data_IF_760752425488
#
_entry.id   IF_760752425488
#
_cell.length_a   1.000
_cell.length_b   1.000
_cell.length_c   1.000
_cell.angle_alpha   90.00
_cell.angle_beta   90.00
_cell.angle_gamma   90.00
#
_symmetry.space_group_name_H-M   'P 1'
#
loop_
_entity.id
_entity.type
_entity.pdbx_description
1 polymer ?
#
# COMPACT_ATOMS: atom_id res chain seq x y z
N UNK A 1 12.97 -30.38 1.99
CA UNK A 1 11.76 -28.74 2.13
C UNK A 1 11.74 -28.88 3.64
N UNK A 2 12.85 -27.65 3.65
CA UNK A 2 12.61 -27.59 5.51
C UNK A 2 11.86 -25.95 5.47
N UNK A 3 10.56 -26.26 6.00
CA UNK A 3 9.70 -25.18 6.07
C UNK A 3 9.95 -23.93 7.15
N UNK A 4 10.85 -24.97 8.14
CA UNK A 4 11.27 -24.26 9.21
C UNK A 4 11.79 -22.86 9.03
N UNK A 5 12.78 -23.28 8.33
CA UNK A 5 14.12 -22.36 7.49
C UNK A 5 13.49 -21.47 6.53
N UNK A 6 12.62 -22.05 5.75
CA UNK A 6 11.60 -21.08 4.97
C UNK A 6 11.49 -19.44 5.70
N UNK A 7 10.38 -20.07 6.77
CA UNK A 7 9.22 -19.00 7.11
C UNK A 7 11.06 -18.42 8.18
N UNK A 8 11.70 -18.86 8.38
CA UNK A 8 12.77 -17.72 9.23
C UNK A 8 13.53 -16.68 8.04
N UNK A 9 13.92 -17.15 6.36
CA UNK A 9 14.24 -16.52 6.05
C UNK A 9 13.04 -15.89 5.33
N UNK A 10 12.11 -16.03 4.85
CA UNK A 10 11.00 -14.69 4.79
C UNK A 10 10.96 -13.61 6.12
N UNK A 11 10.66 -14.58 7.26
CA UNK A 11 10.86 -13.05 8.29
C UNK A 11 11.67 -11.92 8.52
N UNK A 12 13.33 -12.57 8.08
CA UNK A 12 14.58 -11.73 8.51
C UNK A 12 14.77 -11.47 7.24
N UNK A 13 14.56 -11.85 6.00
CA UNK A 13 14.91 -11.21 4.26
C UNK A 13 14.79 -9.85 4.70
N UNK A 14 14.28 -9.23 5.23
CA UNK A 14 13.03 -7.91 4.79
C UNK A 14 12.57 -7.37 3.40
N UNK A 15 11.69 -8.77 2.90
CA UNK A 15 11.32 -8.62 1.54
C UNK A 15 10.80 -7.47 1.28
N UNK A 16 10.83 -6.93 0.14
CA UNK A 16 9.97 -5.86 -0.35
C UNK A 16 9.42 -5.66 -1.37
N UNK A 17 8.35 -5.13 -1.73
CA UNK A 17 7.60 -4.94 -2.75
C UNK A 17 7.52 -3.36 -3.24
N UNK A 18 8.09 -3.80 -4.08
CA UNK A 18 8.28 -1.92 -5.52
C UNK A 18 6.99 -1.21 -5.30
N UNK A 19 6.15 -1.90 -5.73
CA UNK A 19 4.47 -0.71 -6.03
C UNK A 19 3.52 -2.01 -5.47
N UNK A 20 2.25 -1.32 -4.71
CA UNK A 20 1.30 -1.89 -4.66
C UNK A 20 1.40 -2.15 -2.94
N UNK A 21 2.51 -2.15 -2.23
CA UNK A 21 2.68 -2.35 -0.54
C UNK A 21 1.61 -2.26 -0.07
N UNK A 22 1.08 -1.31 -0.23
CA UNK A 22 -0.66 -0.77 1.02
C UNK A 22 -1.39 -1.40 0.58
N UNK A 23 -1.79 -2.54 -0.35
CA UNK A 23 -2.82 -3.28 -0.79
C UNK A 23 -2.31 -4.80 -0.14
N UNK A 24 -1.44 -5.47 0.03
CA UNK A 24 -0.67 -6.62 0.91
C UNK A 24 0.09 -6.34 1.92
N UNK A 25 0.02 -7.63 2.39
CA UNK A 25 1.31 -7.87 3.26
C UNK A 25 2.07 -8.50 2.81
N UNK A 26 3.22 -7.75 2.28
CA UNK A 26 4.33 -8.86 2.16
C UNK A 26 4.71 -10.23 2.80
N UNK A 27 5.06 -10.20 3.50
CA UNK A 27 5.23 -11.37 4.37
C UNK A 27 3.98 -12.63 3.95
N UNK A 28 3.17 -12.53 4.12
CA UNK A 28 1.53 -13.07 4.09
C UNK A 28 1.75 -13.27 2.47
N UNK A 29 1.86 -12.52 1.78
CA UNK A 29 1.61 -12.37 0.44
C UNK A 29 2.68 -13.75 0.07
N UNK A 30 4.06 -14.01 0.06
CA UNK A 30 4.68 -14.50 -0.13
C UNK A 30 4.67 -15.91 0.41
N UNK A 31 3.89 -15.90 1.86
CA UNK A 31 3.79 -17.48 2.43
C UNK A 31 2.24 -18.16 1.70
N UNK A 32 1.39 -16.76 1.47
CA UNK A 32 0.52 -17.54 0.58
C UNK A 32 0.80 -18.17 -0.70
N UNK A 33 1.26 -17.53 -1.14
CA UNK A 33 1.32 -17.65 -2.77
C UNK A 33 2.21 -19.13 -2.72
N UNK A 34 3.23 -18.82 -1.67
CA UNK A 34 4.07 -20.18 -1.61
C UNK A 34 3.36 -21.66 -1.35
N UNK A 35 2.08 -21.61 -0.71
CA UNK A 35 1.00 -22.46 -0.43
C UNK A 35 0.25 -22.71 -1.32
N UNK A 36 -0.13 -21.47 -2.30
CA UNK A 36 -1.70 -21.54 -2.72
C UNK A 36 -1.87 -21.58 -4.25
N UNK A 37 -0.58 -22.06 -5.01
CA UNK A 37 -0.12 -21.93 -6.38
C UNK A 37 -0.11 -20.95 -7.29
N UNK A 38 -0.11 -19.65 -6.86
CA UNK A 38 -0.11 -18.74 -7.73
C UNK A 38 1.01 -18.32 -8.96
N UNK A 39 2.10 -18.84 -8.40
CA UNK A 39 3.59 -19.16 -9.12
C UNK A 39 3.43 -20.96 -8.95
N UNK A 40 4.19 -21.49 -10.10
CA UNK A 40 5.28 -22.97 -9.83
C UNK A 40 5.69 -23.14 -7.89
N UNK A 41 4.70 -23.65 -7.76
CA UNK A 41 5.03 -23.96 -5.69
C UNK A 41 6.20 -24.34 -5.52
N UNK A 42 6.61 -25.27 -6.57
CA UNK A 42 8.56 -25.90 -6.56
C UNK A 42 8.94 -25.31 -6.94
N UNK A 43 9.22 -24.30 -7.44
CA UNK A 43 10.74 -23.11 -7.83
C UNK A 43 10.87 -22.07 -6.58
N UNK A 44 9.63 -21.73 -5.92
CA UNK A 44 9.91 -20.53 -4.82
C UNK A 44 10.13 -21.07 -4.05
N UNK A 45 9.77 -22.41 -3.40
CA UNK A 45 10.30 -23.06 -2.02
C UNK A 45 11.53 -23.30 -2.13
N UNK A 46 11.97 -23.94 -3.72
CA UNK A 46 13.28 -24.32 -3.55
C UNK A 46 14.15 -23.45 -3.80
N UNK A 47 13.82 -22.21 -4.31
CA UNK A 47 14.67 -20.85 -4.75
C UNK A 47 15.11 -20.18 -3.17
N UNK A 48 14.15 -20.35 -2.28
CA UNK A 48 14.12 -19.90 -0.86
C UNK A 48 14.63 -20.63 0.12
N UNK A 49 15.09 -22.21 -0.03
CA UNK A 49 15.40 -22.98 0.67
C UNK A 49 17.29 -23.28 -0.01
N UNK A 50 17.44 -22.81 -0.67
CA UNK A 50 18.72 -22.88 -1.59
C UNK A 50 19.29 -21.74 -1.53
N UNK A 51 18.79 -20.51 -1.81
CA UNK A 51 19.38 -19.35 -2.35
C UNK A 51 18.85 -18.53 -0.55
N UNK A 52 18.53 -18.82 0.41
CA UNK A 52 18.08 -18.14 1.79
C UNK A 52 17.24 -16.57 1.05
N UNK A 53 17.73 -15.81 2.13
CA UNK A 53 17.05 -14.30 1.51
C UNK A 53 17.61 -13.73 0.14
N UNK A 54 18.29 -14.21 -0.93
CA UNK A 54 17.91 -13.90 -2.00
C UNK A 54 17.34 -14.34 -2.90
N UNK A 55 16.88 -15.95 -2.88
CA UNK A 55 15.46 -16.39 -3.28
C UNK A 55 14.38 -16.24 -2.62
N UNK A 56 14.33 -14.82 -1.02
CA UNK A 56 13.22 -14.16 -0.95
C UNK A 56 13.02 -13.20 -1.87
N UNK A 57 13.71 -12.17 -2.29
CA UNK A 57 13.83 -10.98 -2.80
C UNK A 57 14.01 -11.73 -4.10
N UNK A 58 14.42 -12.46 -5.23
CA UNK A 58 13.63 -12.90 -6.44
C UNK A 58 12.27 -12.84 -6.25
N UNK A 59 12.18 -14.09 -5.28
CA UNK A 59 10.59 -14.50 -5.14
C UNK A 59 9.25 -13.31 -4.77
N UNK A 60 10.30 -12.16 -4.26
CA UNK A 60 9.35 -11.00 -4.19
C UNK A 60 9.54 -10.11 -5.36
N UNK A 61 10.58 -10.15 -6.04
CA UNK A 61 10.02 -9.21 -7.47
C UNK A 61 9.21 -10.52 -8.35
N UNK A 62 9.26 -11.44 -8.50
CA UNK A 62 8.32 -12.33 -9.63
C UNK A 62 7.05 -12.06 -9.43
N UNK A 63 6.48 -12.04 -7.76
CA UNK A 63 5.34 -11.98 -7.19
C UNK A 63 5.09 -10.72 -7.70
N UNK A 64 5.70 -9.19 -7.38
CA UNK A 64 5.74 -7.97 -7.51
C UNK A 64 4.96 -7.79 -8.93
N UNK A 65 6.04 -8.98 -10.05
CA UNK A 65 5.75 -8.33 -11.49
C UNK A 65 4.45 -8.49 -12.12
N UNK A 66 3.89 -9.97 -11.04
CA UNK A 66 2.82 -10.97 -11.66
C UNK A 66 1.24 -9.51 -11.15
N UNK A 67 1.83 -9.32 -10.18
CA UNK A 67 0.60 -8.20 -9.52
C UNK A 67 0.29 -7.08 -10.30
N UNK A 68 1.52 -6.50 -10.60
CA UNK A 68 1.32 -4.94 -11.33
C UNK A 68 0.96 -5.68 -12.83
N UNK A 69 1.23 -6.80 -13.12
CA UNK A 69 0.56 -7.48 -14.28
C UNK A 69 0.89 -6.78 -15.63
N UNK A 70 0.39 -6.41 -16.89
CA UNK A 70 0.58 -5.53 -18.03
C UNK A 70 0.10 -4.38 -17.13
N UNK A 71 -0.26 -3.59 -15.68
CA UNK A 71 -0.12 -2.35 -16.00
C UNK A 71 1.14 -1.33 -16.03
N UNK A 72 1.36 -0.66 -16.33
CA UNK A 72 2.37 0.37 -16.70
C UNK A 72 2.64 0.60 -15.01
N UNK A 73 3.70 0.51 -14.08
CA UNK A 73 4.40 1.80 -12.95
C UNK A 73 4.56 3.14 -13.48
N UNK A 74 3.69 4.16 -13.22
CA UNK A 74 4.71 5.43 -12.84
C UNK A 74 4.24 5.93 -11.41
N UNK A 75 6.07 6.43 -11.26
CA UNK A 75 6.30 6.54 -9.92
C UNK A 75 6.41 8.47 -10.00
N UNK A 76 5.98 9.18 -9.47
CA UNK A 76 5.94 10.82 -9.08
C UNK A 76 7.03 11.22 -8.28
N UNK A 77 7.04 10.34 -7.44
CA UNK A 77 7.31 10.76 -5.70
C UNK A 77 9.04 10.92 -5.64
N UNK A 78 9.61 11.52 -6.83
CA UNK A 78 11.33 11.86 -6.15
C UNK A 78 11.18 12.91 -7.67
N UNK A 79 10.00 13.34 -8.44
CA UNK A 79 10.04 14.27 -9.48
C UNK A 79 8.93 15.18 -9.01
N UNK A 80 8.87 16.49 -9.43
CA UNK A 80 7.77 17.81 -9.64
C UNK A 80 6.46 17.82 -10.30
N UNK A 81 7.03 16.99 -10.98
CA UNK A 81 5.78 16.53 -12.10
C UNK A 81 4.38 15.79 -11.37
N UNK A 82 3.38 16.09 -11.85
CA UNK A 82 2.25 15.83 -11.35
C UNK A 82 1.97 14.71 -12.33
N UNK A 83 1.93 13.34 -12.10
CA UNK A 83 1.85 11.78 -12.56
C UNK A 83 0.14 11.30 -12.83
N UNK A 84 -0.64 11.25 -11.75
CA UNK A 84 -1.87 11.50 -11.25
C UNK A 84 -3.00 12.07 -12.36
N UNK A 85 -3.64 10.99 -12.88
CA UNK A 85 -5.16 11.20 -13.92
C UNK A 85 -5.69 11.86 -12.92
N UNK A 86 -6.64 12.37 -14.15
CA UNK A 86 -7.45 13.28 -13.25
C UNK A 86 -9.02 13.15 -12.23
N UNK A 87 -9.08 11.53 -12.76
CA UNK A 87 -9.80 10.78 -11.76
C UNK A 87 -9.14 10.77 -10.94
N UNK A 88 -8.23 10.15 -10.38
CA UNK A 88 -7.32 10.06 -8.85
C UNK A 88 -7.47 11.39 -8.47
N UNK A 89 -6.91 12.71 -9.02
CA UNK A 89 -7.20 13.75 -8.47
C UNK A 89 -8.52 14.39 -7.84
N UNK A 90 -9.77 14.47 -8.69
CA UNK A 90 -10.77 14.34 -8.39
C UNK A 90 -10.90 13.63 -6.96
N UNK A 91 -10.67 12.33 -6.90
CA UNK A 91 -11.20 11.49 -5.80
C UNK A 91 -10.48 12.11 -4.70
N UNK A 92 -9.05 12.54 -4.57
CA UNK A 92 -8.24 12.82 -3.49
C UNK A 92 -8.44 14.41 -2.91
N UNK A 93 -8.63 15.40 -4.04
CA UNK A 93 -9.23 16.53 -3.53
C UNK A 93 -10.82 16.43 -2.75
N UNK A 94 -11.58 15.29 -3.04
CA UNK A 94 -12.71 15.57 -2.54
C UNK A 94 -12.88 14.30 -0.89
N UNK A 95 -11.47 14.00 -0.70
CA UNK A 95 -11.15 13.41 0.97
C UNK A 95 -11.42 14.39 1.40
N UNK A 96 -11.95 14.26 2.47
CA UNK A 96 -12.36 15.02 3.90
C UNK A 96 -11.95 14.33 4.77
N UNK A 97 -10.52 15.29 5.33
CA UNK A 97 -10.38 14.45 6.97
C UNK A 97 -10.56 15.35 7.92
N UNK A 98 -10.38 14.50 8.65
CA UNK A 98 -10.91 15.03 10.52
C UNK A 98 -10.45 15.02 11.43
N UNK A 99 -9.61 16.07 11.78
CA UNK A 99 -9.01 15.87 13.22
C UNK A 99 -9.81 15.72 14.29
N UNK A 100 -9.93 14.28 14.92
CA UNK A 100 -10.71 13.88 16.68
C UNK A 100 -9.24 13.42 17.87
N UNK A 101 -9.14 15.03 18.44
CA UNK A 101 -8.55 14.37 19.82
C UNK A 101 -6.52 13.84 19.50
N UNK A 102 -6.39 14.71 17.89
CA UNK A 102 -4.96 14.53 17.31
C UNK A 102 -5.07 13.01 16.17
N UNK A 103 -6.00 12.53 16.44
CA UNK A 103 -5.83 11.32 15.58
C UNK A 103 -6.86 12.25 13.96
N UNK A 104 -6.21 11.65 12.65
CA UNK A 104 -6.89 11.98 11.48
C UNK A 104 -8.11 10.70 11.02
N UNK A 105 -8.64 11.09 11.02
CA UNK A 105 -9.84 9.98 10.31
C UNK A 105 -10.03 10.61 8.53
N UNK A 106 -10.35 10.11 7.56
CA UNK A 106 -10.55 10.53 6.12
C UNK A 106 -12.11 9.66 6.11
N UNK A 107 -12.51 10.50 4.89
CA UNK A 107 -14.08 10.19 4.30
C UNK A 107 -13.45 10.00 2.88
N UNK A 108 -14.16 9.51 1.71
CA UNK A 108 -13.85 9.34 0.98
C UNK A 108 -15.00 9.56 -0.21
N UNK A 109 -15.10 10.51 -1.24
CA UNK A 109 -16.02 10.78 -2.76
C UNK A 109 -16.41 9.48 -3.53
N UNK A 110 -16.02 8.42 -2.36
CA UNK A 110 -16.39 6.96 -3.74
C UNK A 110 -17.70 6.43 -3.23
N UNK A 111 -18.54 5.82 -4.22
CA UNK A 111 -19.91 5.03 -3.91
C UNK A 111 -19.65 3.59 -4.62
N UNK A 112 -19.84 2.51 -3.98
CA UNK A 112 -20.07 1.22 -4.31
C UNK A 112 -19.19 0.54 -3.80
N UNK A 113 -18.91 -0.80 -4.31
CA UNK A 113 -18.44 -1.77 -3.23
C UNK A 113 -16.71 -2.17 -3.60
N UNK A 114 -16.34 -1.83 -2.17
CA UNK A 114 -14.75 -2.00 -2.26
C UNK A 114 -14.45 -3.06 -0.98
N UNK A 115 -12.97 -3.72 -1.57
CA UNK A 115 -12.23 -4.60 -0.34
C UNK A 115 -11.61 -2.63 0.34
N UNK A 116 -11.67 -3.28 1.52
CA UNK A 116 -10.76 -1.75 2.43
C UNK A 116 -9.71 -3.13 2.98
N UNK A 117 -8.57 -1.80 2.93
CA UNK A 117 -7.34 -2.82 3.38
C UNK A 117 -6.73 -1.39 4.05
N UNK A 118 -6.29 -1.61 5.59
CA UNK A 118 -5.67 -0.82 6.71
C UNK A 118 -4.85 -1.52 6.94
N UNK A 119 -3.71 -0.61 6.81
CA UNK A 119 -2.18 -1.31 7.04
C UNK A 119 -1.71 -1.04 8.30
N UNK A 120 -1.44 -1.28 9.04
CA UNK A 120 -0.65 -1.14 10.77
C UNK A 120 0.75 -1.67 11.14
N UNK A 121 0.79 -1.15 11.61
CA UNK A 121 2.40 -1.77 12.31
C UNK A 121 3.32 -3.08 11.95
N UNK A 122 4.19 -2.95 11.99
CA UNK A 122 5.36 -4.50 11.71
C UNK A 122 4.34 -5.33 10.66
N UNK A 123 3.76 -4.94 9.71
CA UNK A 123 3.36 -5.74 8.52
C UNK A 123 1.98 -6.09 8.73
N UNK A 124 1.12 -5.63 9.91
CA UNK A 124 -0.42 -6.05 10.32
C UNK A 124 -1.58 -5.52 9.40
N UNK A 125 -1.97 -6.51 8.48
CA UNK A 125 -3.11 -5.93 7.49
C UNK A 125 -4.55 -6.27 7.70
N UNK A 126 -5.63 -5.33 7.76
CA UNK A 126 -6.60 -5.39 8.43
C UNK A 126 -7.22 -5.23 7.21
N UNK A 127 -8.21 -6.31 6.16
CA UNK A 127 -9.11 -6.58 4.91
C UNK A 127 -10.37 -7.07 5.27
N UNK A 128 -11.03 -5.96 4.64
CA UNK A 128 -12.36 -5.79 4.75
C UNK A 128 -13.34 -6.34 3.47
N UNK A 129 -13.65 -7.86 2.99
CA UNK A 129 -14.07 -7.54 1.22
C UNK A 129 -15.17 -7.34 1.59
N UNK A 130 -15.60 -6.14 -0.41
CA UNK A 130 -16.76 -6.29 -0.63
C UNK A 130 -17.52 -5.24 0.41
N UNK A 131 -17.13 -4.36 0.58
CA UNK A 131 -18.11 -3.34 1.60
C UNK A 131 -18.78 -2.51 1.21
N UNK A 132 -19.68 -2.22 0.80
CA UNK A 132 -20.16 -1.02 0.20
C UNK A 132 -19.79 0.55 0.63
N UNK A 133 -19.61 1.43 0.42
CA UNK A 133 -18.68 2.37 0.84
C UNK A 133 -19.92 3.40 0.18
N UNK A 134 -20.21 4.88 1.16
CA UNK A 134 -21.57 5.65 0.69
C UNK A 134 -20.34 7.08 0.90
N UNK A 135 -20.60 8.05 -0.11
CA UNK A 135 -19.95 9.28 -0.31
C UNK A 135 -19.99 9.87 1.07
N UNK A 136 -18.55 10.12 1.73
CA UNK A 136 -18.67 10.22 3.27
C UNK A 136 -19.03 10.10 4.45
N UNK A 137 -20.26 8.70 3.89
CA UNK A 137 -20.55 8.34 5.22
C UNK A 137 -20.03 7.36 5.86
N UNK A 138 -18.50 7.13 5.60
CA UNK A 138 -17.62 6.51 6.52
C UNK A 138 -16.40 7.09 6.83
N UNK A 139 -15.75 7.06 7.73
CA UNK A 139 -14.35 7.38 8.44
C UNK A 139 -13.66 6.53 8.67
N UNK A 140 -11.96 6.49 7.72
CA UNK A 140 -11.27 6.05 8.38
C UNK A 140 -9.81 6.34 8.86
N UNK A 141 -9.49 5.48 9.65
CA UNK A 141 -8.01 6.49 10.47
C UNK A 141 -7.13 6.65 9.99
N UNK A 142 -6.56 7.07 9.46
CA UNK A 142 -5.32 7.57 8.70
C UNK A 142 -4.38 7.92 9.34
N UNK A 143 -3.98 8.83 10.56
CA UNK A 143 -2.91 9.15 10.94
C UNK A 143 -3.62 8.85 13.00
N UNK A 144 -2.51 8.13 13.67
CA UNK A 144 -3.03 8.16 14.96
C UNK A 144 -1.39 8.41 15.78
N UNK A 145 -1.41 9.79 16.25
CA UNK A 145 -0.07 9.91 17.21
C UNK A 145 0.02 9.11 18.54
N UNK A 146 -1.06 8.77 19.04
CA UNK A 146 -1.12 8.25 20.36
C UNK A 146 -0.69 7.07 20.52
N UNK A 147 -0.38 6.30 19.05
CA UNK A 147 0.19 4.97 19.44
C UNK A 147 1.66 4.95 19.59
N UNK A 148 1.95 4.79 20.62
CA UNK A 148 3.52 4.34 21.60
C UNK A 148 4.77 4.76 20.26
N UNK A 149 4.34 4.14 19.38
CA UNK A 149 5.59 3.87 18.79
C UNK A 149 5.29 5.12 17.02
N UNK A 150 5.52 6.22 17.62
CA UNK A 150 4.63 7.57 16.92
C UNK A 150 5.08 8.02 15.39
N UNK A 151 5.28 7.04 14.75
CA UNK A 151 5.88 6.89 13.30
C UNK A 151 5.50 6.06 12.34
N UNK A 152 4.26 5.53 12.51
CA UNK A 152 3.82 4.40 11.97
C UNK A 152 3.35 4.76 10.40
N UNK A 153 4.01 3.93 9.30
CA UNK A 153 3.33 3.93 8.34
C UNK A 153 2.07 3.81 8.02
N UNK A 154 0.58 4.27 8.33
CA UNK A 154 -0.49 4.18 8.05
C UNK A 154 -1.37 4.66 6.91
N UNK A 155 -1.96 3.35 5.87
CA UNK A 155 -2.09 3.35 4.83
C UNK A 155 -3.40 3.00 4.68
N UNK A 156 -4.29 3.31 4.13
CA UNK A 156 -5.74 2.95 3.95
C UNK A 156 -6.07 3.12 2.19
N UNK A 157 -6.50 1.75 1.92
CA UNK A 157 -6.45 1.33 0.60
C UNK A 157 -7.85 0.83 0.22
N UNK A 158 -8.76 1.01 -0.43
CA UNK A 158 -9.67 0.42 -1.52
C UNK A 158 -9.30 0.21 -2.69
N UNK A 159 -9.82 -0.61 -3.11
CA UNK A 159 -9.98 -1.46 -4.14
C UNK A 159 -11.12 -2.31 -4.66
N UNK A 160 -11.60 -2.33 -5.92
CA UNK A 160 -12.86 -2.56 -6.26
C UNK A 160 -12.66 -4.18 -6.12
N UNK A 161 -13.72 -5.23 -6.05
CA UNK A 161 -13.34 -6.76 -5.89
C UNK A 161 -13.03 -7.47 -6.99
N UNK A 162 -13.00 -6.42 -7.89
CA UNK A 162 -12.56 -7.68 -9.23
C UNK A 162 -10.97 -6.61 -9.75
N UNK A 163 -10.46 -5.86 -8.83
CA UNK A 163 -9.22 -5.49 -8.92
C UNK A 163 -9.12 -4.57 -10.04
N UNK A 164 -9.77 -4.10 -11.03
CA UNK A 164 -9.68 -3.07 -11.72
C UNK A 164 -9.34 -1.78 -11.12
N UNK A 165 -9.84 -1.52 -10.12
CA UNK A 165 -9.42 0.17 -9.43
C UNK A 165 -8.86 0.06 -8.43
N UNK A 166 -7.88 0.80 -7.98
CA UNK A 166 -7.94 1.07 -6.74
C UNK A 166 -7.43 2.58 -6.14
N UNK A 167 -7.53 2.74 -5.00
CA UNK A 167 -6.84 4.27 -4.37
C UNK A 167 -6.75 4.12 -2.78
N UNK A 168 -5.44 4.60 -2.20
CA UNK A 168 -4.97 4.47 -1.28
C UNK A 168 -4.36 5.96 -0.64
N UNK A 169 -4.35 5.94 0.22
CA UNK A 169 -3.38 7.33 0.99
C UNK A 169 -2.92 6.45 2.32
N UNK A 170 -1.37 7.17 1.79
CA UNK A 170 -0.69 6.72 2.89
C UNK A 170 0.39 7.75 3.59
N UNK A 171 0.14 8.28 5.26
CA UNK A 171 1.45 8.53 5.59
C UNK A 171 2.67 7.72 5.81
N UNK A 172 4.27 8.20 5.52
CA UNK A 172 5.15 7.88 5.69
C UNK A 172 6.46 8.66 5.32
N UNK A 173 7.45 8.44 5.96
CA UNK A 173 8.77 9.29 5.50
C UNK A 173 9.09 9.70 3.80
N UNK A 174 9.36 10.73 3.74
CA UNK A 174 9.52 11.45 2.42
C UNK A 174 10.37 11.12 1.82
N UNK A 175 10.96 10.74 0.61
CA UNK A 175 11.76 10.51 -0.44
C UNK A 175 12.56 11.65 -1.12
N UNK A 176 12.28 13.09 -0.47
CA UNK A 176 12.72 14.46 -1.33
C UNK A 176 13.20 14.64 0.48
N UNK A 177 14.29 15.86 0.10
CA UNK A 177 13.90 16.83 1.66
C UNK A 177 15.05 16.39 2.96
N UNK A 178 14.56 16.49 4.00
CA UNK A 178 15.48 16.42 5.04
C UNK A 178 15.29 15.00 6.23
N UNK A 179 16.31 14.26 6.19
CA UNK A 179 15.79 12.86 7.15
C UNK A 179 14.80 13.27 8.40
N UNK A 180 13.20 12.68 8.52
CA UNK A 180 12.56 12.80 9.25
C UNK A 180 11.28 13.87 8.72
N UNK A 181 11.32 14.33 7.76
CA UNK A 181 9.97 14.75 6.99
C UNK A 181 9.29 13.54 6.61
N UNK A 182 7.95 13.52 6.54
CA UNK A 182 6.71 13.11 6.39
C UNK A 182 5.93 13.31 4.89
N UNK A 183 5.18 12.65 4.42
CA UNK A 183 4.63 13.35 2.84
C UNK A 183 3.20 12.35 3.24
N UNK A 184 2.33 12.19 2.17
CA UNK A 184 1.68 11.65 2.29
C UNK A 184 1.25 10.86 0.41
N UNK A 185 1.45 10.31 0.69
CA UNK A 185 1.67 9.80 -0.64
C UNK A 185 0.21 8.79 -1.18
N UNK A 186 0.30 9.20 -2.32
CA UNK A 186 -1.17 8.79 -2.93
C UNK A 186 -1.14 7.60 -3.87
N UNK A 187 -1.93 6.62 -3.67
CA UNK A 187 -1.50 5.37 -5.35
C UNK A 187 -2.89 5.60 -5.95
N UNK A 188 -2.93 4.81 -7.10
CA UNK A 188 -3.82 5.21 -7.61
C UNK A 188 -3.90 3.77 -9.12
N UNK A 189 -4.85 3.09 -9.06
CA UNK A 189 -4.82 2.14 -9.95
C UNK A 189 -5.75 1.88 -11.00
N UNK A 190 -5.31 1.59 -12.11
CA UNK A 190 -6.94 1.01 -13.01
C UNK A 190 -5.96 -0.19 -13.85
N UNK A 191 -6.81 -0.44 -15.27
CA UNK A 191 -6.45 -1.58 -16.00
C UNK A 191 -5.04 -0.66 -16.59
N UNK A 192 -4.86 -0.14 -16.61
CA UNK A 192 -3.30 0.23 -17.79
C UNK A 192 -2.61 0.89 -16.96
N UNK A 193 -2.78 1.29 -15.59
CA UNK A 193 -1.24 1.74 -15.12
C UNK A 193 -1.52 1.66 -13.62
N UNK A 194 -0.39 1.38 -12.90
CA UNK A 194 -0.65 2.17 -11.64
C UNK A 194 0.40 3.41 -11.15
N UNK A 195 -0.23 3.68 -10.42
CA UNK A 195 0.33 5.61 -10.16
C UNK A 195 0.80 5.78 -8.82
N UNK A 196 1.72 6.11 -8.93
CA UNK A 196 2.31 6.73 -6.92
C UNK A 196 2.41 8.02 -7.10
N UNK A 197 2.15 9.08 -6.34
CA UNK A 197 2.69 10.34 -6.14
C UNK A 197 2.75 10.70 -4.95
N UNK A 198 3.24 12.33 -4.51
CA UNK A 198 3.24 12.64 -3.32
C UNK A 198 1.83 13.66 -3.56
N UNK A 199 0.43 13.52 -2.48
CA UNK A 199 -0.45 14.39 -2.56
C UNK A 199 -0.64 15.83 -2.28
N UNK A 200 0.68 16.50 -1.57
CA UNK A 200 0.91 17.91 -2.01
C UNK A 200 1.15 18.50 -2.95
N UNK A 201 1.39 18.14 -4.48
CA UNK A 201 1.14 18.29 -5.13
C UNK A 201 0.02 18.87 -5.74
N UNK A 202 -0.82 18.01 -5.36
CA UNK A 202 -2.15 17.96 -5.63
C UNK A 202 -3.23 19.29 -5.23
N UNK A 203 -2.85 18.71 -3.44
CA UNK A 203 -4.06 19.85 -2.97
C UNK A 203 -2.93 20.45 -1.44
N UNK A 204 -3.54 20.75 -0.96
CA UNK A 204 -3.11 21.39 0.67
C UNK A 204 -3.17 20.31 1.92
N UNK A 205 -2.20 19.75 2.44
CA UNK A 205 -1.67 18.63 3.42
C UNK A 205 -1.92 18.85 4.30
N UNK A 206 -1.68 20.28 5.08
CA UNK A 206 -1.87 20.53 6.29
C UNK A 206 -3.04 19.85 7.02
N UNK A 207 -4.13 20.19 6.41
CA UNK A 207 -5.41 19.36 6.65
C UNK A 207 -5.44 17.74 7.16
N UNK A 208 -4.30 17.28 6.54
CA UNK A 208 -3.83 16.00 7.63
C UNK A 208 -2.79 15.85 8.39
N UNK A 209 -2.39 16.94 8.75
CA UNK A 209 -1.47 17.06 9.96
C UNK A 209 0.03 16.49 9.72
N UNK A 210 -0.02 17.34 8.39
CA UNK A 210 1.46 17.20 8.01
C UNK A 210 2.06 18.12 7.46
N UNK A 211 3.44 18.84 7.95
CA UNK A 211 4.31 20.17 7.96
C UNK A 211 5.29 19.88 7.38
#
# INVERSE_FOLDING_TARGET
MNLNRIRHEIKYAYARMEAFNEYYDVNSLLLETAVNKVLDEGEILADIEENGATGVQRSMKKLSDYIIGNRRLVNGLRSEEKVLPLKAVEILEGVKPQNRAGIIYVSFPLDGQFNIIVKKQRGALFKADGMYIKPYAHSFQLINPLLIYGHEDYSIALSSPDNQFGFALMYGPSLIGAKGQNMLKVSYFDQEAYYVDDAAKYREVSDFGIF
#
